data_IF_669321216477
#
_entry.id   IF_669321216477
#
_cell.length_a   1.000
_cell.length_b   1.000
_cell.length_c   1.000
_cell.angle_alpha   90.00
_cell.angle_beta   90.00
_cell.angle_gamma   90.00
#
_symmetry.space_group_name_H-M   'P 1'
#
loop_
_entity.id
_entity.type
_entity.pdbx_description
1 polymer ?
#
# COMPACT_ATOMS: atom_id res chain seq x y z
N UNK A 1 20.30 -37.77 18.24
CA UNK A 1 19.34 -36.93 18.06
C UNK A 1 18.90 -35.92 16.58
N UNK A 2 20.65 -35.93 16.22
CA UNK A 2 20.12 -35.34 14.52
C UNK A 2 19.39 -36.29 13.76
N UNK A 3 19.62 -37.52 13.35
CA UNK A 3 19.32 -38.07 12.42
C UNK A 3 17.67 -38.41 12.73
N UNK A 4 16.41 -37.83 13.62
CA UNK A 4 15.41 -38.26 13.62
C UNK A 4 14.94 -37.19 13.68
N UNK A 5 14.96 -35.93 13.39
CA UNK A 5 14.88 -34.30 13.05
C UNK A 5 15.08 -34.01 11.62
N UNK A 6 15.55 -35.17 10.70
CA UNK A 6 15.89 -35.24 9.27
C UNK A 6 14.26 -35.90 8.57
N UNK A 7 13.77 -37.22 9.22
CA UNK A 7 12.80 -37.55 8.86
C UNK A 7 11.73 -36.63 8.97
N UNK A 8 11.02 -35.54 9.46
CA UNK A 8 10.23 -34.55 9.49
C UNK A 8 10.01 -33.66 7.95
N UNK A 9 9.32 -34.46 7.30
CA UNK A 9 9.38 -33.63 6.08
C UNK A 9 8.30 -31.87 6.51
N UNK A 10 8.70 -31.31 6.72
CA UNK A 10 8.31 -29.85 6.74
C UNK A 10 7.28 -29.63 6.14
N UNK A 11 7.39 -30.15 5.13
CA UNK A 11 6.14 -29.71 4.11
C UNK A 11 4.59 -30.68 4.20
N UNK A 12 4.48 -31.59 5.16
CA UNK A 12 3.78 -32.06 5.31
C UNK A 12 2.55 -31.72 6.48
N UNK A 13 3.34 -31.27 7.56
CA UNK A 13 2.75 -30.55 8.95
C UNK A 13 2.79 -29.43 8.18
N UNK A 14 3.10 -28.32 7.73
CA UNK A 14 2.94 -27.36 7.13
C UNK A 14 1.78 -26.90 6.26
N UNK A 15 1.32 -27.76 5.48
CA UNK A 15 0.05 -28.27 4.39
C UNK A 15 -0.88 -28.64 5.48
N UNK A 16 -0.57 -29.18 6.55
CA UNK A 16 -1.65 -29.62 6.97
C UNK A 16 -2.43 -28.78 8.29
N UNK A 17 -1.18 -28.05 8.80
CA UNK A 17 -1.88 -26.92 9.57
C UNK A 17 -2.73 -25.79 8.69
N UNK A 18 -2.36 -25.48 7.27
CA UNK A 18 -2.60 -24.82 6.44
C UNK A 18 -3.36 -24.77 5.39
N UNK A 19 -3.64 -26.36 5.31
CA UNK A 19 -4.40 -26.94 3.84
C UNK A 19 -5.84 -27.30 4.33
N UNK A 20 -6.28 -26.79 6.09
CA UNK A 20 -7.42 -27.80 6.38
C UNK A 20 -8.97 -27.17 6.37
N UNK A 21 -8.79 -26.41 4.84
CA UNK A 21 -10.29 -25.70 4.72
C UNK A 21 -10.33 -25.76 3.07
N UNK A 22 -9.27 -26.39 2.47
CA UNK A 22 -9.78 -26.24 0.47
C UNK A 22 -10.41 -27.54 0.26
N UNK A 23 -10.80 -28.41 1.35
CA UNK A 23 -11.72 -29.66 0.92
C UNK A 23 -13.40 -29.23 1.23
N UNK A 24 -13.33 -28.41 2.07
CA UNK A 24 -14.93 -27.60 2.45
C UNK A 24 -14.75 -26.56 0.81
N UNK A 25 -14.55 -25.86 0.63
CA UNK A 25 -14.77 -24.72 -0.30
C UNK A 25 -14.74 -25.13 -1.81
N UNK A 26 -13.90 -26.19 -1.96
CA UNK A 26 -13.95 -26.75 -3.21
C UNK A 26 -14.99 -27.65 -3.81
N UNK A 27 -16.10 -27.58 -2.95
CA UNK A 27 -17.81 -28.28 -3.46
C UNK A 27 -18.50 -27.65 -4.34
N UNK A 28 -18.35 -26.18 -4.67
CA UNK A 28 -18.43 -25.20 -5.21
C UNK A 28 -18.04 -25.05 -6.29
N UNK A 29 -18.64 -24.36 -8.16
CA UNK A 29 -18.06 -23.60 -9.01
C UNK A 29 -17.50 -22.58 -8.54
N UNK A 30 -15.92 -22.35 -8.73
CA UNK A 30 -15.61 -20.99 -8.84
C UNK A 30 -16.39 -19.49 -8.73
N UNK A 31 -17.45 -19.87 -9.63
CA UNK A 31 -17.90 -18.32 -10.20
C UNK A 31 -19.30 -18.04 -9.31
N UNK A 32 -19.42 -19.20 -8.14
CA UNK A 32 -20.84 -19.43 -7.23
C UNK A 32 -20.11 -19.29 -5.95
N UNK A 33 -18.72 -18.94 -5.50
CA UNK A 33 -18.25 -18.77 -4.31
C UNK A 33 -18.10 -17.39 -4.24
N UNK A 34 -18.74 -16.97 -2.79
CA UNK A 34 -18.39 -15.09 -2.78
C UNK A 34 -17.81 -15.18 -1.33
N UNK A 35 -16.93 -14.34 -1.54
CA UNK A 35 -16.55 -13.40 -0.39
C UNK A 35 -16.88 -13.78 0.72
N UNK A 36 -16.44 -14.30 1.90
CA UNK A 36 -17.51 -14.68 3.07
C UNK A 36 -17.74 -13.37 3.65
N UNK A 37 -18.51 -13.47 4.09
CA UNK A 37 -19.32 -11.75 4.71
C UNK A 37 -18.86 -12.27 6.33
N UNK A 38 -18.15 -11.43 7.20
CA UNK A 38 -17.74 -10.88 8.44
C UNK A 38 -19.64 -11.07 9.37
N UNK A 39 -20.16 -10.27 8.64
CA UNK A 39 -21.68 -10.06 9.34
C UNK A 39 -22.27 -11.14 9.47
N UNK A 40 -22.11 -12.48 8.56
CA UNK A 40 -23.05 -13.30 7.89
C UNK A 40 -23.01 -14.67 8.91
N UNK A 41 -21.83 -14.73 9.27
CA UNK A 41 -21.19 -15.59 10.52
C UNK A 41 -20.84 -16.98 9.64
N UNK A 42 -20.72 -16.59 8.28
CA UNK A 42 -20.37 -18.09 7.21
C UNK A 42 -19.37 -17.67 6.78
N UNK A 43 -18.49 -17.64 7.76
CA UNK A 43 -16.28 -17.83 7.68
C UNK A 43 -16.45 -18.29 8.45
N UNK A 44 -15.16 -19.29 7.87
CA UNK A 44 -13.97 -19.91 8.83
C UNK A 44 -13.05 -19.38 9.71
N UNK A 45 -12.90 -19.61 11.11
CA UNK A 45 -12.12 -19.02 11.52
C UNK A 45 -10.34 -19.65 11.45
N UNK A 46 -9.45 -18.77 11.51
CA UNK A 46 -8.18 -18.93 11.33
C UNK A 46 -7.47 -18.63 13.01
N UNK A 47 -8.01 -20.23 13.72
CA UNK A 47 -7.18 -20.47 14.90
C UNK A 47 -5.65 -19.80 15.10
N UNK A 48 -4.88 -19.80 14.03
CA UNK A 48 -3.65 -19.03 14.23
C UNK A 48 -3.31 -17.42 14.49
N UNK A 49 -4.39 -16.78 13.49
CA UNK A 49 -4.14 -15.52 13.72
C UNK A 49 -5.12 -15.34 15.01
N UNK A 50 -6.25 -16.17 15.41
CA UNK A 50 -6.52 -15.52 16.22
C UNK A 50 -5.57 -16.17 17.82
N UNK A 51 -4.85 -17.28 17.84
CA UNK A 51 -4.25 -17.34 19.19
C UNK A 51 -2.59 -16.34 18.83
N UNK A 52 -2.46 -15.52 17.70
CA UNK A 52 -1.16 -14.69 17.52
C UNK A 52 -1.51 -13.29 18.00
N UNK A 53 -3.18 -12.91 18.24
CA UNK A 53 -3.61 -11.64 18.99
C UNK A 53 -4.10 -11.98 20.08
N UNK A 54 -4.73 -13.13 20.39
CA UNK A 54 -4.79 -12.99 22.24
C UNK A 54 -4.27 -13.78 23.00
N UNK A 55 -3.22 -14.26 22.88
CA UNK A 55 -2.48 -14.93 23.92
C UNK A 55 -2.10 -13.21 24.16
N UNK A 56 -0.85 -12.45 23.12
CA UNK A 56 -0.49 -11.44 24.00
C UNK A 56 -1.65 -10.38 24.70
N UNK A 57 -3.07 -10.02 24.32
CA UNK A 57 -3.81 -9.67 24.95
C UNK A 57 -4.07 -10.29 26.38
N UNK A 58 -4.33 -11.44 26.42
CA UNK A 58 -4.56 -11.99 27.59
C UNK A 58 -3.74 -11.68 28.68
N UNK A 59 -2.51 -12.07 28.47
CA UNK A 59 -1.44 -11.52 29.15
C UNK A 59 -0.98 -10.62 29.83
N UNK A 60 -1.36 -9.54 28.62
CA UNK A 60 -1.82 -8.04 29.00
C UNK A 60 -2.52 -7.84 30.38
N UNK A 61 -3.99 -7.87 29.76
CA UNK A 61 -5.01 -8.17 30.90
C UNK A 61 -4.73 -8.12 32.04
N UNK A 62 -3.92 -10.15 32.24
CA UNK A 62 -3.64 -10.43 33.25
C UNK A 62 -2.73 -9.54 33.86
N UNK A 63 -1.26 -8.98 33.30
CA UNK A 63 -0.49 -8.25 34.28
C UNK A 63 -1.33 -7.04 34.90
N UNK A 64 -2.34 -6.57 34.52
CA UNK A 64 -2.98 -5.37 34.78
C UNK A 64 -3.85 -6.15 35.83
N UNK A 65 -4.66 -6.98 36.06
CA UNK A 65 -5.57 -7.28 36.64
C UNK A 65 -4.70 -8.15 38.02
N UNK A 66 -3.65 -8.64 38.38
CA UNK A 66 -2.53 -9.06 38.75
C UNK A 66 -1.92 -8.07 39.17
N UNK A 67 -1.95 -6.63 38.82
CA UNK A 67 -0.90 -5.77 39.32
C UNK A 67 0.68 -6.06 39.29
N UNK A 68 0.87 -6.52 38.25
CA UNK A 68 2.26 -7.11 37.88
C UNK A 68 3.19 -5.90 37.88
N UNK A 69 4.16 -5.62 38.73
CA UNK A 69 4.90 -3.97 38.53
C UNK A 69 5.33 -4.26 36.72
N UNK A 70 5.24 -3.06 36.30
CA UNK A 70 6.16 -2.06 35.46
C UNK A 70 7.17 -1.86 35.31
N UNK A 71 8.34 -2.22 35.78
CA UNK A 71 9.82 -1.03 35.88
C UNK A 71 10.07 -0.80 34.30
N UNK A 72 10.77 1.07 35.15
CA UNK A 72 10.92 1.48 33.75
C UNK A 72 11.90 0.53 32.96
N UNK A 73 13.51 0.21 33.29
CA UNK A 73 13.92 -0.39 32.45
C UNK A 73 13.22 -1.39 31.59
N UNK A 74 12.40 -2.61 32.41
CA UNK A 74 11.35 -3.58 31.47
C UNK A 74 10.86 -2.85 30.21
N UNK A 75 10.20 -1.32 30.40
CA UNK A 75 9.07 -0.91 29.76
C UNK A 75 10.29 -0.30 28.54
N UNK A 76 11.28 0.19 28.82
CA UNK A 76 12.54 0.21 27.71
C UNK A 76 12.86 -0.47 26.85
N UNK A 77 12.92 -1.64 27.64
CA UNK A 77 13.28 -2.74 26.64
C UNK A 77 12.26 -3.48 25.44
N UNK A 78 11.13 -3.30 26.34
CA UNK A 78 9.84 -3.34 25.33
C UNK A 78 9.47 -2.74 24.23
N UNK A 79 9.81 -0.66 24.38
CA UNK A 79 10.27 0.01 23.81
C UNK A 79 11.45 -0.23 22.17
N UNK A 80 12.55 -0.63 22.99
CA UNK A 80 13.48 -0.76 21.97
C UNK A 80 13.44 -1.20 20.88
N UNK A 81 12.56 -2.60 21.30
CA UNK A 81 12.37 -4.20 20.68
C UNK A 81 10.92 -3.59 19.57
N UNK A 82 10.57 -2.66 20.74
CA UNK A 82 8.66 -2.23 19.09
C UNK A 82 9.24 -1.64 17.96
N UNK A 83 10.38 -0.49 18.55
CA UNK A 83 11.12 0.23 17.70
C UNK A 83 11.98 -0.33 16.53
N UNK A 84 13.00 -1.16 16.95
CA UNK A 84 13.35 -2.16 15.99
C UNK A 84 12.75 -3.23 15.24
N UNK A 85 11.79 -4.07 15.92
CA UNK A 85 11.17 -4.92 15.22
C UNK A 85 10.17 -3.95 13.72
N UNK A 86 9.11 -2.78 14.31
CA UNK A 86 8.41 -2.53 13.92
C UNK A 86 9.18 -2.00 12.80
N UNK A 87 10.13 -0.85 12.97
CA UNK A 87 10.49 0.32 11.96
C UNK A 87 11.79 -0.55 11.04
N UNK A 88 12.29 -1.47 11.28
CA UNK A 88 13.29 -2.36 10.64
C UNK A 88 13.08 -3.51 10.03
N UNK A 89 11.83 -4.49 10.54
CA UNK A 89 11.48 -5.73 10.23
C UNK A 89 9.98 -5.25 9.24
N UNK A 90 8.90 -4.29 10.37
CA UNK A 90 7.43 -4.62 9.68
C UNK A 90 7.53 -3.59 8.15
N UNK A 91 7.69 -2.21 8.92
CA UNK A 91 7.51 -1.05 8.03
C UNK A 91 9.17 -0.88 6.97
N UNK A 92 9.85 -1.03 7.77
CA UNK A 92 11.79 -0.96 6.41
C UNK A 92 11.33 -2.44 5.33
N UNK A 93 11.45 -2.89 6.12
CA UNK A 93 11.36 -4.45 5.35
C UNK A 93 10.49 -5.24 4.79
N UNK A 94 9.18 -5.51 5.15
CA UNK A 94 8.18 -6.31 4.89
C UNK A 94 7.46 -5.98 3.72
N UNK A 95 7.09 -4.07 4.00
CA UNK A 95 6.31 -2.95 3.49
C UNK A 95 7.26 -2.56 2.85
N UNK A 96 8.29 -1.59 2.79
CA UNK A 96 8.63 -0.62 2.16
C UNK A 96 10.26 -1.85 1.08
N UNK A 97 10.66 -2.65 1.73
CA UNK A 97 11.62 -3.27 0.97
C UNK A 97 10.96 -4.30 0.03
N UNK A 98 10.19 -5.60 0.66
CA UNK A 98 9.86 -6.99 -0.05
C UNK A 98 8.42 -6.59 -0.93
N UNK A 99 7.37 -5.29 -0.31
CA UNK A 99 6.49 -5.50 -1.13
C UNK A 99 6.73 -4.19 -2.05
N UNK A 100 7.53 -3.15 -2.11
CA UNK A 100 7.60 -2.10 -3.10
C UNK A 100 8.95 -1.81 -3.61
N UNK A 101 10.16 -2.52 -3.06
CA UNK A 101 11.02 -2.28 -3.65
C UNK A 101 11.43 -1.13 -3.79
N UNK A 102 11.81 0.10 -2.85
CA UNK A 102 12.14 1.27 -2.68
C UNK A 102 13.49 1.68 -2.41
N UNK A 103 14.46 0.27 -2.43
CA UNK A 103 15.28 1.02 -2.34
C UNK A 103 16.39 -0.61 -2.07
N UNK A 104 17.50 -0.39 -2.70
CA UNK A 104 18.32 -1.67 -3.20
C UNK A 104 19.54 -2.31 -1.53
N UNK A 105 18.93 -2.93 -1.01
CA UNK A 105 19.54 -3.32 0.29
C UNK A 105 20.87 -3.87 -0.05
N UNK A 106 22.09 -3.69 0.83
CA UNK A 106 22.97 -4.85 1.41
C UNK A 106 22.74 -6.03 1.60
N UNK A 107 23.67 -7.36 2.17
CA UNK A 107 23.20 -8.43 2.49
C UNK A 107 22.63 -8.18 4.03
N UNK A 108 23.33 -7.41 4.59
CA UNK A 108 22.77 -8.03 5.90
C UNK A 108 21.97 -7.40 6.14
N UNK A 109 21.41 -5.92 5.63
CA UNK A 109 19.98 -5.00 6.00
C UNK A 109 18.65 -5.98 5.12
N UNK A 110 19.03 -7.11 4.04
CA UNK A 110 17.97 -8.05 3.86
C UNK A 110 17.46 -9.02 5.12
N UNK A 111 19.23 -9.74 5.67
CA UNK A 111 18.94 -10.43 6.82
C UNK A 111 17.87 -10.18 7.89
N UNK A 112 18.61 -8.79 8.41
CA UNK A 112 17.91 -8.16 9.16
C UNK A 112 16.43 -7.98 9.03
N UNK A 113 16.07 -7.10 7.82
CA UNK A 113 14.77 -7.59 7.90
C UNK A 113 14.23 -8.47 8.10
N UNK A 114 14.27 -8.88 7.15
CA UNK A 114 13.66 -10.64 6.95
C UNK A 114 13.07 -11.43 8.63
N UNK A 115 14.27 -11.01 9.52
CA UNK A 115 14.51 -11.84 10.67
C UNK A 115 13.40 -10.68 11.77
N UNK A 116 13.63 -9.60 11.29
CA UNK A 116 12.65 -8.60 12.20
C UNK A 116 10.95 -8.58 11.74
N UNK A 117 11.65 -8.97 10.72
CA UNK A 117 10.00 -9.04 10.17
C UNK A 117 9.04 -10.37 10.23
N UNK A 118 9.78 -11.41 10.19
CA UNK A 118 9.32 -12.48 11.03
C UNK A 118 8.87 -12.39 12.25
N UNK A 119 9.90 -11.53 13.57
CA UNK A 119 9.73 -11.68 14.94
C UNK A 119 8.37 -10.13 15.20
N UNK A 120 7.66 -9.88 14.12
CA UNK A 120 6.44 -9.27 14.11
C UNK A 120 4.76 -9.90 13.94
N UNK A 121 5.12 -11.42 13.68
CA UNK A 121 4.25 -12.51 13.82
C UNK A 121 3.33 -12.01 12.82
N UNK A 122 3.65 -11.62 11.95
CA UNK A 122 2.80 -11.55 10.55
C UNK A 122 2.45 -12.10 9.44
N UNK A 123 3.04 -13.64 9.36
CA UNK A 123 3.61 -14.00 8.18
C UNK A 123 4.67 -14.36 8.05
N UNK A 124 4.90 -15.07 6.70
CA UNK A 124 6.47 -14.99 5.88
C UNK A 124 6.45 -13.86 4.98
N UNK A 125 7.14 -13.34 4.56
CA UNK A 125 8.15 -12.11 3.67
C UNK A 125 6.82 -12.57 2.61
N UNK A 126 7.20 -13.90 1.86
CA UNK A 126 5.93 -13.72 0.42
C UNK A 126 4.60 -13.77 0.52
N UNK A 127 4.02 -14.36 1.99
CA UNK A 127 3.01 -13.93 1.93
C UNK A 127 2.12 -12.45 2.39
N UNK A 128 3.11 -12.05 3.09
CA UNK A 128 2.61 -10.37 3.29
C UNK A 128 2.91 -9.82 2.41
N UNK A 129 4.15 -10.11 1.20
CA UNK A 129 4.67 -8.72 -0.04
C UNK A 129 3.08 -9.24 -0.40
N UNK A 130 2.48 -10.48 -0.88
CA UNK A 130 1.34 -10.73 -1.92
C UNK A 130 0.08 -10.45 -1.31
N UNK A 131 -0.07 -10.30 -0.24
CA UNK A 131 -1.44 -9.66 0.12
C UNK A 131 -1.29 -8.16 0.20
N UNK A 132 -0.19 -7.31 0.69
CA UNK A 132 0.52 -5.67 0.28
C UNK A 132 0.08 -5.65 -1.44
N UNK A 133 0.81 -6.39 -1.87
CA UNK A 133 0.55 -5.85 -3.36
C UNK A 133 -0.68 -6.11 -4.00
N UNK A 134 -1.41 -7.31 -3.32
CA UNK A 134 -2.98 -7.09 -3.64
C UNK A 134 -3.80 -6.22 -3.32
N UNK A 135 -3.54 -5.97 -1.80
CA UNK A 135 -4.10 -4.86 -1.14
C UNK A 135 -3.90 -3.36 -1.95
N UNK A 136 -2.83 -3.01 -2.74
CA UNK A 136 -2.35 -1.65 -3.28
C UNK A 136 -3.36 -1.82 -5.10
N UNK A 137 -3.70 -2.94 -5.70
CA UNK A 137 -4.29 -3.18 -6.98
C UNK A 137 -5.53 -3.29 -6.31
N UNK A 138 -6.10 -3.67 -5.29
CA UNK A 138 -7.34 -3.89 -5.22
C UNK A 138 -8.05 -3.01 -4.07
N UNK A 139 -7.64 -2.30 -3.75
CA UNK A 139 -8.00 -1.28 -2.75
C UNK A 139 -9.14 -0.84 -2.39
N UNK A 140 -10.35 -1.39 -1.43
CA UNK A 140 -11.53 -1.44 -1.35
C UNK A 140 -12.34 -1.39 -1.98
N UNK A 141 -11.95 -3.19 -2.79
CA UNK A 141 -12.99 -3.78 -3.54
C UNK A 141 -13.03 -5.15 -2.99
N UNK A 142 -13.90 -6.25 -3.30
CA UNK A 142 -14.25 -7.29 -2.46
C UNK A 142 -12.38 -8.17 -2.74
N UNK A 143 -11.76 -8.17 -3.69
CA UNK A 143 -10.51 -8.90 -4.06
C UNK A 143 -9.02 -8.38 -3.37
N UNK A 144 -9.71 -6.67 -1.98
CA UNK A 144 -8.54 -6.70 -1.69
C UNK A 144 -8.79 -7.49 -0.14
N UNK A 145 -7.57 -8.09 0.35
CA UNK A 145 -7.52 -8.64 1.78
C UNK A 145 -8.12 -8.07 3.15
N UNK A 146 -7.45 -7.06 2.78
CA UNK A 146 -7.99 -5.80 4.27
C UNK A 146 -9.51 -4.71 3.60
N UNK A 147 -10.07 -5.28 2.94
CA UNK A 147 -11.50 -4.04 2.25
C UNK A 147 -11.64 -3.47 3.69
N UNK A 148 -11.59 -2.25 3.39
CA UNK A 148 -12.18 -0.94 4.42
C UNK A 148 -13.46 -0.67 4.48
N UNK A 149 -13.93 -1.39 3.21
CA UNK A 149 -15.55 -1.19 3.19
C UNK A 149 -16.44 -1.90 4.24
N UNK A 150 -15.79 -3.04 4.44
CA UNK A 150 -16.56 -3.91 4.77
C UNK A 150 -16.79 -3.72 6.16
N UNK A 151 -16.09 -2.38 6.87
CA UNK A 151 -16.19 -1.68 8.34
C UNK A 151 -14.29 -1.80 8.65
N UNK A 152 -14.71 -0.90 10.07
CA UNK A 152 -13.58 -0.83 10.09
C UNK A 152 -13.38 -2.23 11.75
N UNK A 153 -13.70 -3.07 12.35
CA UNK A 153 -13.59 -4.27 12.85
C UNK A 153 -12.89 -5.35 11.91
N UNK A 154 -13.54 -5.26 10.54
CA UNK A 154 -13.05 -6.22 9.56
C UNK A 154 -11.54 -6.00 9.22
N UNK A 155 -11.13 -4.77 8.88
CA UNK A 155 -10.28 -4.15 8.33
C UNK A 155 -9.16 -4.12 9.33
N UNK A 156 -9.52 -3.70 10.64
CA UNK A 156 -8.18 -3.96 12.10
C UNK A 156 -8.11 -5.45 11.98
N UNK A 157 -9.01 -6.19 12.13
CA UNK A 157 -8.37 -7.01 12.89
C UNK A 157 -9.15 -8.42 11.97
N UNK A 158 -10.54 -8.16 11.51
CA UNK A 158 -11.22 -9.38 10.88
C UNK A 158 -10.61 -10.21 9.79
N UNK A 159 -9.68 -9.70 9.25
CA UNK A 159 -9.07 -10.31 7.85
C UNK A 159 -8.16 -11.14 8.51
N UNK A 160 -7.23 -11.55 9.45
CA UNK A 160 -6.38 -11.91 10.22
C UNK A 160 -6.95 -13.24 11.20
N UNK A 161 -8.14 -12.69 11.29
CA UNK A 161 -8.67 -13.81 12.18
C UNK A 161 -9.45 -14.84 11.86
N UNK A 162 -10.04 -14.56 10.52
CA UNK A 162 -10.92 -15.03 9.49
C UNK A 162 -10.07 -15.84 8.59
N UNK A 163 -10.50 -16.91 8.40
CA UNK A 163 -9.50 -17.55 7.11
C UNK A 163 -10.44 -17.41 5.40
N UNK A 164 -9.58 -16.90 5.18
CA UNK A 164 -9.69 -16.18 3.35
C UNK A 164 -9.25 -17.53 2.35
N UNK A 165 -10.24 -17.28 1.42
CA UNK A 165 -10.17 -18.06 0.22
C UNK A 165 -9.38 -17.42 -0.62
N UNK A 166 -7.98 -17.71 -1.19
CA UNK A 166 -7.16 -17.26 -1.80
C UNK A 166 -8.06 -16.95 -3.33
N UNK A 167 -8.12 -18.12 -4.12
CA UNK A 167 -8.47 -18.01 -5.02
C UNK A 167 -9.68 -16.68 -5.28
N UNK A 168 -10.48 -16.41 -4.16
CA UNK A 168 -11.37 -15.40 -4.58
C UNK A 168 -10.65 -13.68 -3.73
N UNK A 169 -9.79 -14.16 -3.64
CA UNK A 169 -9.19 -12.75 -3.87
C UNK A 169 -8.07 -12.17 -5.11
N UNK A 170 -7.75 -11.23 -4.91
CA UNK A 170 -7.29 -10.27 -6.69
C UNK A 170 -5.49 -11.36 -6.47
N UNK A 171 -5.07 -11.28 -7.36
CA UNK A 171 -3.87 -11.74 -7.83
C UNK A 171 -3.01 -10.82 -7.77
N UNK A 172 -1.52 -10.44 -7.47
CA UNK A 172 -0.14 -9.75 -7.88
C UNK A 172 1.06 -11.01 -7.56
N UNK A 173 1.44 -10.18 -8.83
CA UNK A 173 3.57 -10.74 -9.13
C UNK A 173 4.47 -10.51 -7.64
N UNK A 174 4.45 -11.65 -7.75
CA UNK A 174 5.43 -11.84 -6.41
C UNK A 174 7.03 -12.77 -7.26
N UNK A 175 7.26 -12.73 -8.51
CA UNK A 175 8.16 -13.39 -9.24
C UNK A 175 9.42 -13.11 -8.54
N UNK A 176 9.50 -11.25 -8.56
CA UNK A 176 11.01 -10.92 -7.99
C UNK A 176 11.68 -12.00 -6.85
N UNK A 177 10.55 -12.34 -5.74
CA UNK A 177 10.79 -13.35 -4.86
C UNK A 177 10.51 -14.43 -5.13
N UNK A 178 10.49 -14.85 -5.97
CA UNK A 178 11.20 -16.66 -6.73
C UNK A 178 12.41 -17.17 -6.00
N UNK A 179 12.57 -18.32 -5.83
CA UNK A 179 14.01 -18.21 -5.92
C UNK A 179 14.60 -17.61 -4.61
N UNK A 180 14.29 -17.16 -4.02
CA UNK A 180 15.42 -15.68 -3.36
C UNK A 180 15.81 -16.43 -2.12
N UNK A 181 16.96 -17.01 -1.86
CA UNK A 181 17.91 -17.33 -0.69
C UNK A 181 16.60 -16.95 0.74
N UNK A 182 17.09 -15.47 0.69
CA UNK A 182 16.76 -14.94 2.28
C UNK A 182 14.76 -15.03 2.39
N UNK A 183 14.34 -15.11 1.36
CA UNK A 183 12.82 -15.42 1.30
C UNK A 183 12.09 -16.56 1.55
N UNK A 184 12.65 -17.73 0.74
CA UNK A 184 12.56 -19.18 1.14
C UNK A 184 13.13 -19.68 2.20
N UNK A 185 14.63 -19.07 2.70
CA UNK A 185 14.99 -19.50 4.18
C UNK A 185 14.08 -18.95 5.17
N UNK A 186 13.41 -18.03 5.39
CA UNK A 186 12.80 -17.11 6.51
C UNK A 186 11.90 -18.32 6.18
N UNK A 187 10.61 -18.61 5.07
CA UNK A 187 9.61 -18.83 4.88
C UNK A 187 9.88 -20.31 5.77
N UNK A 188 10.86 -20.65 5.02
CA UNK A 188 10.89 -22.33 6.02
C UNK A 188 11.23 -22.36 7.31
N UNK A 189 11.68 -21.36 7.72
CA UNK A 189 12.22 -21.62 9.26
C UNK A 189 11.25 -20.20 9.83
N UNK A 190 10.09 -19.91 9.37
CA UNK A 190 9.29 -18.87 9.80
C UNK A 190 8.99 -18.78 11.28
N UNK A 191 8.78 -19.94 11.76
CA UNK A 191 8.12 -20.44 13.40
C UNK A 191 9.01 -19.95 14.14
N UNK A 192 10.37 -20.46 13.94
CA UNK A 192 11.90 -20.93 14.69
C UNK A 192 12.35 -19.72 14.88
N UNK A 193 12.69 -18.82 13.75
CA UNK A 193 12.70 -17.22 13.36
C UNK A 193 11.94 -16.20 14.42
N UNK A 194 10.49 -16.35 14.12
CA UNK A 194 9.47 -15.37 14.61
C UNK A 194 9.95 -15.43 16.48
N UNK A 195 10.04 -16.58 16.86
CA UNK A 195 10.00 -16.91 18.28
C UNK A 195 10.78 -16.71 18.97
N UNK A 196 12.57 -16.78 18.23
CA UNK A 196 13.64 -16.42 18.52
C UNK A 196 13.77 -15.09 18.33
N UNK A 197 13.63 -14.13 17.92
CA UNK A 197 13.64 -12.85 17.48
C UNK A 197 12.86 -12.19 18.23
N UNK A 198 11.19 -12.23 18.03
CA UNK A 198 10.45 -12.14 18.95
C UNK A 198 10.19 -12.10 20.32
N UNK A 199 10.57 -13.12 20.44
CA UNK A 199 10.07 -13.65 21.84
C UNK A 199 11.26 -13.88 23.10
N UNK A 200 12.20 -14.95 22.56
CA UNK A 200 13.40 -15.35 23.26
C UNK A 200 14.74 -14.44 24.01
N UNK A 201 14.82 -13.90 22.90
CA UNK A 201 15.85 -12.45 22.79
C UNK A 201 15.06 -11.55 23.26
N UNK A 202 14.58 -10.56 22.74
CA UNK A 202 13.69 -9.71 23.81
C UNK A 202 13.74 -9.79 25.19
N UNK A 203 12.98 -10.84 26.13
CA UNK A 203 12.60 -11.64 26.69
C UNK A 203 13.82 -11.58 27.86
N UNK A 204 14.87 -12.75 27.23
CA UNK A 204 16.01 -13.07 28.02
C UNK A 204 16.98 -11.77 28.09
N UNK A 205 17.14 -10.39 27.25
CA UNK A 205 17.57 -9.68 26.82
C UNK A 205 17.31 -8.28 28.64
N UNK A 206 16.08 -8.23 28.42
CA UNK A 206 14.94 -7.52 29.19
C UNK A 206 15.21 -8.41 30.67
N UNK A 207 15.37 -9.76 30.95
CA UNK A 207 14.99 -10.70 32.51
C UNK A 207 16.35 -10.22 32.72
N UNK A 208 17.34 -10.82 31.99
CA UNK A 208 18.99 -10.81 32.72
C UNK A 208 19.41 -9.85 33.07
N UNK A 209 18.93 -8.25 32.24
CA UNK A 209 19.39 -7.31 32.29
C UNK A 209 18.59 -6.32 34.00
N UNK A 210 17.75 -6.89 33.73
CA UNK A 210 16.46 -6.42 35.18
C UNK A 210 16.34 -6.84 36.32
N UNK A 211 16.71 -7.91 36.30
CA UNK A 211 16.22 -9.19 36.94
C UNK A 211 14.84 -9.76 37.16
N UNK A 212 14.38 -8.49 36.67
CA UNK A 212 12.55 -8.67 36.72
C UNK A 212 11.56 -9.74 35.38
N UNK A 213 11.69 -11.40 35.89
CA UNK A 213 11.58 -12.11 34.98
C UNK A 213 9.87 -11.84 34.35
N UNK A 214 9.04 -11.81 35.71
CA UNK A 214 7.76 -11.70 35.07
C UNK A 214 7.56 -10.26 34.66
N UNK A 215 8.01 -9.17 34.75
CA UNK A 215 7.49 -8.11 34.50
C UNK A 215 7.95 -7.82 33.24
N UNK A 216 9.60 -8.58 32.84
CA UNK A 216 9.50 -8.68 30.85
C UNK A 216 9.04 -9.87 30.28
N UNK A 217 8.37 -10.70 30.97
CA UNK A 217 7.05 -11.38 30.26
C UNK A 217 6.18 -10.90 29.68
N UNK A 218 5.48 -9.98 30.84
CA UNK A 218 4.25 -9.55 30.74
C UNK A 218 4.60 -8.11 29.79
N UNK A 219 4.97 -7.46 30.31
CA UNK A 219 5.66 -5.68 29.94
C UNK A 219 6.73 -5.73 28.16
N UNK A 220 7.78 -6.50 28.94
CA UNK A 220 8.63 -6.09 28.18
C UNK A 220 7.95 -7.03 26.75
N UNK A 221 7.57 -8.21 26.63
CA UNK A 221 7.05 -9.39 25.41
C UNK A 221 5.61 -8.99 25.33
N UNK A 222 4.63 -9.67 25.74
CA UNK A 222 3.86 -10.39 25.71
C UNK A 222 2.90 -8.65 25.35
N UNK A 223 2.85 -7.30 26.55
CA UNK A 223 2.46 -6.18 25.90
C UNK A 223 3.15 -5.59 24.72
N UNK A 224 4.55 -5.48 24.48
CA UNK A 224 4.80 -5.18 23.52
C UNK A 224 4.50 -6.21 21.92
N UNK A 225 4.54 -7.20 22.12
CA UNK A 225 3.73 -7.66 20.94
C UNK A 225 2.46 -7.35 20.37
N UNK A 226 1.47 -7.29 22.04
CA UNK A 226 -0.20 -6.22 21.70
C UNK A 226 0.01 -5.34 20.95
N UNK A 227 0.76 -4.29 21.42
CA UNK A 227 0.97 -2.97 20.89
C UNK A 227 1.18 -3.10 19.55
N UNK A 228 2.51 -4.26 18.94
CA UNK A 228 2.96 -4.05 17.72
C UNK A 228 2.09 -4.33 16.47
N UNK A 229 1.17 -5.55 17.03
CA UNK A 229 0.11 -5.92 16.54
C UNK A 229 -1.06 -4.48 15.83
N UNK A 230 -1.29 -4.13 17.08
CA UNK A 230 -2.19 -2.96 16.93
C UNK A 230 -1.67 -1.52 16.00
N UNK A 231 -0.59 -1.26 16.20
CA UNK A 231 0.18 -0.46 14.97
C UNK A 231 -0.31 -0.74 13.80
N UNK A 232 0.31 -2.27 13.12
CA UNK A 232 0.14 -2.86 12.31
C UNK A 232 -1.41 -2.54 11.40
N UNK A 233 -2.02 -3.08 12.23
CA UNK A 233 -3.52 -3.38 12.06
C UNK A 233 -3.72 -1.93 11.79
N UNK A 234 -3.81 -0.90 12.58
CA UNK A 234 -4.14 0.67 12.53
C UNK A 234 -4.06 0.99 11.10
N UNK A 235 -2.63 0.62 10.36
CA UNK A 235 -2.41 0.71 9.02
C UNK A 235 -3.62 0.91 7.97
N UNK A 236 -4.45 -0.96 8.06
CA UNK A 236 -5.47 -1.03 7.69
C UNK A 236 -6.92 -0.58 7.71
N UNK A 237 -6.54 0.19 9.15
CA UNK A 237 -8.12 0.28 9.73
C UNK A 237 -8.33 1.84 9.27
N UNK A 238 -7.81 2.51 10.68
CA UNK A 238 -7.57 4.07 10.84
C UNK A 238 -6.95 4.88 9.69
N UNK A 239 -6.03 4.53 9.15
CA UNK A 239 -5.32 5.08 7.89
C UNK A 239 -6.20 5.19 6.78
N UNK A 240 -7.44 3.89 6.68
CA UNK A 240 -8.32 4.14 6.02
C UNK A 240 -9.57 4.98 6.19
N UNK A 241 -9.38 6.09 6.96
CA UNK A 241 -11.02 6.37 7.80
C UNK A 241 -10.17 8.16 7.84
N UNK A 242 -11.52 8.73 7.76
CA UNK A 242 -11.22 10.12 7.99
C UNK A 242 -10.93 11.08 9.65
N UNK A 243 -10.79 10.00 10.45
CA UNK A 243 -11.17 10.31 11.94
C UNK A 243 -9.65 10.89 12.12
N UNK A 244 -10.02 12.23 13.03
CA UNK A 244 -8.44 12.60 13.71
C UNK A 244 -7.96 13.76 13.20
N UNK A 245 -8.80 14.19 11.70
CA UNK A 245 -8.50 14.78 10.60
C UNK A 245 -7.65 14.25 10.04
N UNK A 246 -7.85 12.92 9.44
CA UNK A 246 -6.67 12.23 8.66
C UNK A 246 -7.67 12.71 6.98
N UNK A 247 -6.82 13.49 6.46
CA UNK A 247 -6.84 13.81 4.65
C UNK A 247 -6.63 12.77 3.88
N UNK A 248 -7.26 12.92 2.46
CA UNK A 248 -6.86 12.83 1.08
C UNK A 248 -6.09 13.65 0.14
N UNK A 249 -5.08 13.71 0.19
CA UNK A 249 -4.11 14.99 0.18
C UNK A 249 -3.78 14.69 -1.24
N UNK A 250 -3.32 13.87 -2.04
CA UNK A 250 -3.27 13.33 -3.04
C UNK A 250 -4.30 12.62 -4.18
N UNK A 251 -5.13 11.67 -4.10
CA UNK A 251 -6.30 11.16 -4.53
C UNK A 251 -7.27 10.78 -3.15
N UNK A 252 -8.53 10.69 -3.75
CA UNK A 252 -9.62 10.27 -2.95
C UNK A 252 -10.42 9.09 -4.09
N UNK A 253 -10.03 8.30 -4.68
CA UNK A 253 -10.65 7.58 -5.47
C UNK A 253 -10.43 6.55 -4.65
N UNK A 254 -9.91 6.09 -3.49
CA UNK A 254 -9.75 4.64 -2.45
C UNK A 254 -9.50 5.56 -0.94
N UNK A 255 -9.98 4.75 -0.24
CA UNK A 255 -10.08 5.13 1.42
C UNK A 255 -8.73 5.64 1.84
N UNK A 256 -7.52 5.55 1.92
CA UNK A 256 -6.16 5.48 2.14
C UNK A 256 -6.46 7.40 3.06
N UNK A 257 -6.15 7.19 3.57
CA UNK A 257 -5.58 8.95 4.20
C UNK A 257 -4.45 9.07 4.86
N UNK A 258 -3.98 10.39 4.76
CA UNK A 258 -2.59 10.67 5.58
C UNK A 258 -2.95 11.53 7.02
N UNK A 259 -2.28 10.95 8.41
CA UNK A 259 -2.97 11.61 9.38
C UNK A 259 -1.23 11.46 10.49
N UNK A 260 -0.81 12.58 10.90
CA UNK A 260 0.42 13.08 11.57
C UNK A 260 -0.06 11.99 12.50
N UNK A 261 -0.96 12.18 13.33
CA UNK A 261 -1.31 11.05 14.67
C UNK A 261 -1.05 9.62 14.31
N UNK A 262 -1.57 9.03 13.36
CA UNK A 262 -1.61 7.59 12.58
C UNK A 262 -0.02 7.43 12.69
N UNK A 263 0.47 8.27 11.88
CA UNK A 263 1.78 8.20 11.55
C UNK A 263 2.59 7.93 12.86
N UNK A 264 3.09 8.49 14.14
CA UNK A 264 3.33 8.55 15.39
C UNK A 264 3.06 6.78 16.21
N UNK A 265 2.07 6.42 15.75
CA UNK A 265 1.95 4.92 16.23
C UNK A 265 1.88 4.07 15.50
N UNK A 266 2.50 4.29 13.98
CA UNK A 266 2.73 3.03 12.83
C UNK A 266 4.13 3.27 12.43
N UNK A 267 5.08 4.10 12.91
CA UNK A 267 6.10 4.64 12.52
C UNK A 267 6.67 5.07 11.26
N UNK A 268 5.40 6.06 10.89
CA UNK A 268 5.50 7.16 9.72
C UNK A 268 4.66 6.15 8.39
N UNK A 269 4.14 5.50 8.79
CA UNK A 269 3.30 4.17 7.55
C UNK A 269 1.62 5.29 7.67
N UNK A 270 1.13 6.12 8.77
CA UNK A 270 0.05 6.95 8.41
C UNK A 270 -0.30 8.22 7.85
N UNK A 271 1.11 8.16 6.93
CA UNK A 271 1.30 8.97 5.48
C UNK A 271 0.59 7.98 4.80
N UNK A 272 -0.62 7.28 4.80
CA UNK A 272 -0.94 6.49 3.82
C UNK A 272 -1.53 7.16 2.34
N UNK A 273 -2.42 7.57 2.57
CA UNK A 273 -2.75 8.32 1.18
C UNK A 273 -1.55 8.68 -0.11
N UNK A 274 -0.54 9.45 0.64
CA UNK A 274 0.82 9.60 -0.28
C UNK A 274 1.50 8.26 -0.99
N UNK A 275 1.71 7.36 0.26
CA UNK A 275 1.85 6.33 -0.14
C UNK A 275 1.23 4.68 -1.21
N UNK A 276 -0.24 5.35 -1.15
CA UNK A 276 -1.05 4.43 -1.66
C UNK A 276 -0.95 5.21 -2.93
N UNK A 277 -0.89 6.81 -3.38
CA UNK A 277 -0.11 7.31 -4.53
C UNK A 277 1.02 7.63 -5.31
N UNK A 278 1.96 6.85 -4.54
CA UNK A 278 3.59 6.89 -4.62
C UNK A 278 4.14 5.50 -4.29
N UNK A 279 4.12 4.57 -3.94
CA UNK A 279 3.92 3.33 -3.48
C UNK A 279 5.36 2.96 -3.59
N UNK A 280 6.35 3.36 -4.59
CA UNK A 280 7.78 3.41 -4.52
C UNK A 280 8.69 4.34 -4.34
N UNK A 281 8.30 5.20 -3.84
CA UNK A 281 8.85 5.99 -3.26
C UNK A 281 9.25 5.34 -1.53
N UNK A 282 10.53 5.82 -1.19
CA UNK A 282 10.99 4.73 0.21
C UNK A 282 10.40 6.13 1.25
N UNK A 283 10.18 6.68 0.90
CA UNK A 283 9.26 7.57 2.23
C UNK A 283 7.53 7.28 2.11
N UNK A 284 6.94 7.42 3.29
CA UNK A 284 5.56 7.60 3.28
C UNK A 284 5.35 9.03 3.45
N UNK A 285 5.81 9.44 4.67
CA UNK A 285 5.75 11.20 5.32
C UNK A 285 7.00 11.63 4.37
N UNK A 286 6.90 11.99 3.02
CA UNK A 286 7.60 12.49 2.16
C UNK A 286 8.25 14.07 2.64
N UNK A 287 7.85 15.25 3.08
CA UNK A 287 7.94 15.93 3.60
C UNK A 287 9.40 16.46 4.86
N UNK A 288 9.99 16.94 4.87
CA UNK A 288 11.47 16.78 5.92
C UNK A 288 10.72 16.64 7.24
N UNK A 289 9.69 17.39 7.50
CA UNK A 289 9.46 17.03 9.15
C UNK A 289 8.19 16.24 9.21
N UNK A 290 7.69 15.76 8.39
CA UNK A 290 6.79 14.36 7.87
C UNK A 290 7.55 13.24 9.31
N UNK A 291 6.59 13.06 10.14
CA UNK A 291 7.35 12.05 10.99
C UNK A 291 6.97 10.65 10.64
N UNK A 292 8.05 10.54 10.17
CA UNK A 292 8.23 8.91 9.35
C UNK A 292 9.63 8.32 10.04
N UNK A 293 9.64 7.82 10.97
CA UNK A 293 10.95 6.65 11.47
C UNK A 293 11.19 6.28 10.60
N UNK A 294 10.32 5.08 9.45
CA UNK A 294 10.85 4.65 8.69
C UNK A 294 12.10 5.28 8.06
N UNK A 295 11.53 6.29 6.94
CA UNK A 295 12.39 7.17 6.01
C UNK A 295 13.83 7.45 6.91
N UNK A 296 13.50 8.12 7.68
CA UNK A 296 15.08 8.02 8.64
C UNK A 296 16.03 7.02 9.18
N UNK A 297 15.39 6.03 9.74
CA UNK A 297 16.09 4.61 9.57
C UNK A 297 16.55 3.95 8.36
N UNK A 298 15.77 4.06 7.39
CA UNK A 298 16.46 4.24 5.66
C UNK A 298 17.75 4.91 5.74
N UNK A 299 17.37 6.25 5.37
CA UNK A 299 18.18 7.23 5.43
C UNK A 299 19.47 6.88 6.23
N UNK A 300 19.36 6.49 7.40
CA UNK A 300 20.40 6.31 8.56
C UNK A 300 21.33 5.06 7.64
N UNK A 301 20.55 4.24 7.47
CA UNK A 301 20.98 2.66 6.30
C UNK A 301 21.81 3.07 5.01
N UNK A 302 21.81 4.16 4.96
CA UNK A 302 22.17 4.39 3.62
C UNK A 302 23.34 4.84 3.76
N UNK A 303 23.43 5.81 4.78
CA UNK A 303 24.97 6.56 5.18
C UNK A 303 25.73 5.74 5.72
N UNK A 304 24.91 4.74 6.20
CA UNK A 304 26.19 3.66 6.76
C UNK A 304 26.80 2.20 5.76
N UNK A 305 26.21 2.54 4.14
CA UNK A 305 26.43 1.65 3.40
C UNK A 305 25.44 0.09 3.32
N UNK A 306 24.61 0.06 3.86
CA UNK A 306 23.56 -0.91 4.24
C UNK A 306 23.03 -0.74 3.30
N UNK A 307 22.38 0.24 2.67
CA UNK A 307 21.51 0.05 1.58
C UNK A 307 21.81 1.23 0.60
N UNK A 308 21.59 1.33 -0.81
CA UNK A 308 21.44 2.14 -1.46
C UNK A 308 20.39 2.48 -2.44
N UNK A 309 20.42 3.36 -3.91
CA UNK A 309 19.73 3.36 -4.56
C UNK A 309 17.99 3.59 -4.47
N UNK A 310 17.97 4.54 -3.12
CA UNK A 310 16.47 5.50 -2.54
C UNK A 310 15.49 5.58 -3.66
N UNK A 311 14.57 4.64 -3.70
CA UNK A 311 13.47 5.70 -4.99
C UNK A 311 12.83 6.66 -4.38
N UNK A 312 12.53 7.92 -4.89
CA UNK A 312 11.70 8.86 -4.83
C UNK A 312 11.21 9.50 -5.88
N UNK A 313 9.62 9.83 -5.19
CA UNK A 313 9.27 10.83 -5.88
C UNK A 313 9.38 12.22 -5.79
N UNK A 314 9.45 13.06 -7.08
CA UNK A 314 10.19 14.38 -7.02
C UNK A 314 8.99 15.17 -6.61
N UNK A 315 9.38 16.22 -5.89
CA UNK A 315 8.61 17.33 -5.05
C UNK A 315 7.50 17.81 -5.85
N UNK A 316 7.97 18.26 -6.88
CA UNK A 316 6.98 18.49 -8.57
C UNK A 316 5.50 17.79 -8.40
N UNK A 317 5.94 16.41 -8.51
CA UNK A 317 4.84 15.54 -8.87
C UNK A 317 3.85 15.17 -7.21
N UNK A 318 4.39 15.22 -6.44
CA UNK A 318 3.68 15.40 -5.44
C UNK A 318 2.64 16.82 -5.29
N UNK A 319 3.37 17.76 -4.88
CA UNK A 319 2.74 19.05 -5.09
C UNK A 319 1.71 18.97 -6.16
N UNK A 320 1.61 18.52 -7.67
CA UNK A 320 1.02 18.62 -8.39
C UNK A 320 0.00 17.40 -8.03
N UNK A 321 -0.09 16.31 -7.57
CA UNK A 321 -1.06 16.06 -7.40
C UNK A 321 -1.82 16.37 -6.57
N UNK A 322 -1.02 17.21 -5.34
CA UNK A 322 -2.65 18.00 -3.81
C UNK A 322 -2.76 18.59 -4.70
N UNK A 323 -2.22 19.64 -5.75
CA UNK A 323 -3.15 20.31 -6.41
C UNK A 323 -4.41 20.53 -7.13
N UNK A 324 -4.12 18.86 -7.77
CA UNK A 324 -5.35 18.78 -8.58
C UNK A 324 -6.21 18.47 -7.62
N UNK A 325 -5.81 17.24 -6.74
CA UNK A 325 -6.68 16.93 -5.42
C UNK A 325 -7.39 17.88 -4.68
N UNK A 326 -6.55 19.19 -4.17
CA UNK A 326 -7.33 20.21 -3.72
C UNK A 326 -8.48 20.96 -4.94
N UNK A 327 -7.77 20.80 -6.08
CA UNK A 327 -8.82 21.34 -6.76
C UNK A 327 -10.36 20.72 -7.21
N UNK A 328 -9.91 19.66 -7.28
CA UNK A 328 -11.08 18.80 -7.43
C UNK A 328 -12.04 18.71 -6.44
N UNK A 329 -11.73 18.49 -5.23
CA UNK A 329 -12.42 18.51 -3.93
C UNK A 329 -13.05 20.05 -3.86
N UNK A 330 -12.17 21.38 -4.19
CA UNK A 330 -13.01 22.33 -4.75
C UNK A 330 -13.89 22.42 -5.44
N UNK A 331 -13.82 22.03 -6.60
CA UNK A 331 -14.94 21.84 -7.57
C UNK A 331 -16.24 21.02 -7.41
N UNK A 332 -15.93 19.97 -6.31
CA UNK A 332 -17.32 19.89 -5.88
C UNK A 332 -18.14 20.20 -5.25
N UNK A 333 -17.06 21.10 -4.16
CA UNK A 333 -17.98 22.23 -3.19
C UNK A 333 -18.45 23.48 -4.06
N UNK A 334 -17.96 23.30 -5.05
CA UNK A 334 -18.21 24.27 -6.53
C UNK A 334 -19.44 24.20 -7.04
N UNK A 335 -19.64 22.46 -7.06
CA UNK A 335 -20.90 21.77 -7.82
C UNK A 335 -22.10 21.73 -7.25
N UNK A 336 -22.45 22.23 -5.52
CA UNK A 336 -23.40 22.22 -4.60
C UNK A 336 -23.87 23.55 -4.83
N UNK A 337 -22.90 24.34 -5.96
CA UNK A 337 -23.31 25.67 -5.72
C UNK A 337 -23.78 25.79 -7.40
N UNK A 338 -25.16 25.47 -7.85
CA UNK A 338 -24.73 24.99 -9.33
C UNK A 338 -25.29 26.48 -9.51
N UNK A 339 -25.05 28.27 -9.35
CA UNK A 339 -24.80 29.32 -10.00
C UNK A 339 -23.38 29.76 -10.39
N UNK A 340 -22.84 29.21 -9.74
CA UNK A 340 -20.97 29.42 -10.07
C UNK A 340 -20.79 28.04 -11.16
N UNK A 341 -21.36 26.99 -11.37
CA UNK A 341 -20.80 26.04 -12.61
C UNK A 341 -21.54 26.94 -13.68
N UNK A 342 -22.55 27.64 -13.42
CA UNK A 342 -22.73 28.24 -15.02
C UNK A 342 -21.34 29.56 -15.50
N UNK A 343 -20.98 29.64 -14.42
CA UNK A 343 -19.71 30.64 -14.91
C UNK A 343 -18.09 30.16 -14.90
N UNK A 344 -18.04 28.62 -14.86
CA UNK A 344 -16.87 27.87 -15.55
C UNK A 344 -17.19 26.60 -16.98
N UNK A 345 -18.62 27.17 -17.09
CA UNK A 345 -18.98 26.48 -18.54
C UNK A 345 -18.33 27.31 -19.17
N UNK A 346 -17.79 28.64 -19.34
CA UNK A 346 -17.91 30.13 -20.32
C UNK A 346 -16.14 30.12 -20.82
N UNK A 347 -15.57 29.20 -20.51
CA UNK A 347 -14.36 28.24 -21.01
C UNK A 347 -14.49 27.61 -22.64
N UNK A 348 -14.52 29.34 -23.34
CA UNK A 348 -14.17 29.28 -24.97
C UNK A 348 -13.32 28.49 -25.32
N UNK A 349 -13.37 26.58 -25.31
CA UNK A 349 -12.44 25.93 -26.03
C UNK A 349 -12.68 25.65 -27.13
N UNK A 350 -12.09 25.32 -28.31
CA UNK A 350 -12.53 24.66 -29.57
C UNK A 350 -12.88 23.70 -29.39
N UNK A 351 -14.44 23.54 -29.69
CA UNK A 351 -15.12 22.21 -29.96
C UNK A 351 -14.55 21.10 -31.30
N UNK A 352 -14.43 20.22 -31.03
CA UNK A 352 -14.04 19.43 -32.26
C UNK A 352 -15.43 18.56 -32.30
N UNK A 353 -15.50 17.83 -33.43
CA UNK A 353 -16.15 16.16 -33.91
C UNK A 353 -15.22 15.42 -34.07
N UNK A 354 -15.65 14.25 -33.95
CA UNK A 354 -14.61 13.13 -34.49
C UNK A 354 -13.89 13.51 -36.02
N UNK A 355 -14.65 14.00 -36.68
CA UNK A 355 -13.90 14.57 -38.11
C UNK A 355 -13.01 15.14 -38.50
N UNK A 356 -13.35 16.53 -37.41
CA UNK A 356 -12.39 17.18 -37.26
C UNK A 356 -10.90 16.73 -36.68
N UNK A 357 -10.62 16.12 -35.81
CA UNK A 357 -9.96 15.23 -35.27
C UNK A 357 -9.19 14.44 -36.39
N UNK A 358 -10.10 13.55 -36.67
CA UNK A 358 -9.00 12.95 -38.21
C UNK A 358 -8.39 13.58 -39.05
N UNK A 359 -9.72 15.19 -39.53
CA UNK A 359 -9.12 16.03 -40.44
C UNK A 359 -7.41 16.57 -40.10
N UNK A 360 -7.61 16.72 -38.82
CA UNK A 360 -6.38 17.31 -38.24
C UNK A 360 -5.27 16.30 -38.24
N UNK A 361 -5.44 15.47 -37.89
CA UNK A 361 -4.09 13.95 -37.47
C UNK A 361 -4.44 13.91 -39.18
N UNK A 362 -4.89 14.17 -40.37
CA UNK A 362 -4.32 13.65 -41.37
C UNK A 362 -3.52 14.83 -42.09
N UNK A 363 -3.44 15.99 -40.96
CA UNK A 363 -2.75 17.33 -41.69
C UNK A 363 -1.39 16.97 -41.08
N UNK A 364 -1.19 15.97 -40.30
CA UNK A 364 0.05 16.00 -39.29
C UNK A 364 -0.13 16.02 -37.84
N UNK A 365 -1.17 16.52 -37.38
CA UNK A 365 -0.86 16.99 -35.92
C UNK A 365 -1.01 15.20 -35.09
N UNK A 366 -0.65 15.42 -33.95
CA UNK A 366 -0.37 13.97 -33.06
C UNK A 366 -1.80 14.55 -32.07
N UNK A 367 -2.88 14.26 -32.71
CA UNK A 367 -3.92 14.58 -31.60
C UNK A 367 -4.79 13.03 -30.80
N UNK A 368 -5.04 12.69 -30.02
CA UNK A 368 -5.67 11.67 -29.30
C UNK A 368 -6.90 12.57 -28.07
N UNK A 369 -7.75 11.83 -28.14
CA UNK A 369 -9.08 11.72 -26.91
C UNK A 369 -9.07 11.20 -26.26
N UNK A 370 -8.94 11.57 -24.88
CA UNK A 370 -8.81 11.32 -23.30
C UNK A 370 -10.25 11.83 -22.74
N UNK A 371 -10.94 11.28 -21.96
CA UNK A 371 -12.14 11.52 -21.33
C UNK A 371 -12.79 13.33 -22.36
N UNK A 372 -13.12 13.21 -23.24
CA UNK A 372 -13.60 13.91 -24.11
C UNK A 372 -12.57 14.97 -24.71
N UNK A 373 -11.52 15.22 -23.56
CA UNK A 373 -10.87 16.49 -23.78
C UNK A 373 -9.85 15.70 -25.36
N UNK A 374 -9.56 16.35 -26.28
CA UNK A 374 -8.76 16.52 -28.01
C UNK A 374 -7.52 17.39 -26.85
N UNK A 375 -5.88 16.25 -26.83
CA UNK A 375 -5.25 16.35 -26.44
C UNK A 375 -4.06 16.69 -27.58
N UNK A 376 -3.21 17.26 -28.00
CA UNK A 376 -2.12 17.05 -28.75
C UNK A 376 -0.10 17.27 -28.18
N UNK A 377 -0.48 16.08 -28.25
CA UNK A 377 0.79 15.36 -27.56
C UNK A 377 1.99 15.72 -28.32
N UNK A 378 2.25 16.65 -29.20
CA UNK A 378 3.34 17.22 -29.57
C UNK A 378 3.38 18.82 -28.90
N UNK A 379 2.50 19.35 -28.36
CA UNK A 379 2.99 19.92 -27.37
C UNK A 379 4.14 20.13 -26.60
N UNK A 380 4.69 21.15 -26.37
CA UNK A 380 5.83 21.24 -25.68
C UNK A 380 5.00 21.49 -24.07
N UNK A 381 5.89 20.94 -22.72
CA UNK A 381 5.20 21.08 -21.35
C UNK A 381 6.62 21.35 -21.04
N UNK A 382 6.15 22.51 -19.82
CA UNK A 382 7.10 23.22 -19.03
C UNK A 382 7.06 22.22 -17.60
N UNK A 383 8.66 21.31 -17.70
CA UNK A 383 8.84 20.85 -16.46
C UNK A 383 9.88 21.92 -15.48
N UNK A 384 9.40 22.26 -14.59
CA UNK A 384 10.20 22.82 -13.21
C UNK A 384 11.35 22.82 -12.88
N UNK A 385 12.18 23.49 -12.36
CA UNK A 385 13.80 22.87 -11.80
C UNK A 385 13.47 21.44 -10.81
N UNK A 386 13.90 20.47 -10.44
CA UNK A 386 14.25 19.88 -9.63
C UNK A 386 15.56 20.03 -8.85
N UNK A 387 15.95 19.54 -8.03
CA UNK A 387 16.95 19.69 -7.43
C UNK A 387 18.31 19.31 -8.13
N UNK A 388 18.53 18.69 -8.96
CA UNK A 388 19.50 18.44 -9.78
C UNK A 388 19.14 18.31 -11.19
N UNK A 389 18.23 19.23 -11.92
CA UNK A 389 18.05 19.72 -13.03
C UNK A 389 17.65 20.54 -12.83
N UNK A 390 18.05 21.20 -14.46
CA UNK A 390 17.13 23.11 -14.15
C UNK A 390 15.95 22.89 -15.11
N UNK A 391 14.97 23.77 -14.94
CA UNK A 391 13.82 24.31 -15.79
C UNK A 391 13.65 24.05 -17.05
N UNK A 392 13.40 23.09 -17.77
CA UNK A 392 13.64 22.75 -19.10
C UNK A 392 11.96 22.79 -19.87
N UNK A 393 11.81 23.10 -21.08
CA UNK A 393 10.55 22.77 -21.79
C UNK A 393 10.39 21.44 -22.62
N UNK A 394 9.71 20.95 -22.42
CA UNK A 394 10.19 19.40 -23.36
C UNK A 394 9.01 19.48 -24.40
N UNK A 395 9.20 17.99 -25.09
CA UNK A 395 7.78 17.71 -26.40
C UNK A 395 7.64 16.44 -25.28
N UNK A 396 5.91 16.78 -25.13
CA UNK A 396 5.59 15.83 -24.66
C UNK A 396 5.46 14.24 -24.95
N UNK A 397 5.76 14.23 -26.44
CA UNK A 397 5.71 12.72 -26.94
C UNK A 397 7.00 12.13 -26.85
N UNK A 398 8.18 13.10 -26.91
CA UNK A 398 9.40 12.30 -26.53
C UNK A 398 9.49 12.43 -24.80
N UNK A 399 9.03 12.87 -23.58
CA UNK A 399 8.84 13.12 -22.53
C UNK A 399 7.98 11.77 -21.66
N UNK A 400 7.35 11.63 -22.47
CA UNK A 400 5.95 10.16 -21.59
C UNK A 400 6.23 9.49 -21.24
N UNK A 401 6.61 9.23 -20.01
CA UNK A 401 7.09 8.23 -19.65
C UNK A 401 6.76 6.47 -19.64
N UNK A 402 5.85 6.02 -20.51
CA UNK A 402 5.36 5.07 -20.90
C UNK A 402 6.19 4.86 -22.42
N UNK A 403 6.72 6.00 -22.79
CA UNK A 403 7.75 6.01 -24.21
C UNK A 403 6.76 6.27 -25.48
N UNK A 404 7.27 7.30 -26.46
CA UNK A 404 6.51 7.57 -27.84
C UNK A 404 5.59 6.99 -28.74
N UNK A 405 6.52 5.47 -28.85
CA UNK A 405 5.77 4.37 -29.34
C UNK A 405 4.14 3.81 -28.74
N UNK A 406 3.67 4.49 -27.51
CA UNK A 406 1.96 4.26 -27.18
C UNK A 406 1.44 5.36 -27.45
N UNK A 407 2.05 6.54 -27.25
CA UNK A 407 1.15 7.79 -27.87
C UNK A 407 0.85 7.67 -29.31
N UNK A 408 2.11 7.14 -30.02
CA UNK A 408 1.65 7.48 -31.22
C UNK A 408 0.23 6.15 -32.11
N UNK A 409 0.77 4.71 -31.12
CA UNK A 409 -0.33 3.72 -31.34
C UNK A 409 -2.06 5.09 -31.11
N UNK A 410 -2.19 5.58 -30.42
CA UNK A 410 -3.49 6.09 -29.79
C UNK A 410 -3.70 7.42 -30.68
N UNK A 411 -2.99 8.35 -31.90
CA UNK A 411 -3.49 9.17 -32.28
C UNK A 411 -4.18 8.95 -33.58
N UNK A 412 -5.33 9.88 -33.02
CA UNK A 412 -6.26 9.38 -33.96
C UNK A 412 -7.61 8.77 -33.24
N UNK A 413 -7.57 8.16 -32.05
CA UNK A 413 -8.20 7.32 -31.38
C UNK A 413 -8.65 7.88 -30.14
N UNK A 414 -9.62 7.59 -29.40
CA UNK A 414 -10.13 7.47 -27.64
C UNK A 414 -9.59 6.42 -27.46
N UNK A 415 -8.24 7.18 -26.42
CA UNK A 415 -7.28 6.40 -25.92
C UNK A 415 -7.92 6.42 -24.12
N UNK A 416 -9.08 6.83 -23.56
CA UNK A 416 -9.43 6.57 -22.37
C UNK A 416 -9.79 5.48 -21.89
N UNK A 417 -9.73 4.11 -22.71
CA UNK A 417 -9.29 2.83 -21.91
C UNK A 417 -8.25 2.46 -21.74
N UNK A 418 -7.09 3.08 -22.57
CA UNK A 418 -5.68 2.72 -22.70
C UNK A 418 -5.02 3.14 -21.18
N UNK A 419 -5.54 4.43 -21.35
CA UNK A 419 -5.37 6.04 -19.96
C UNK A 419 -5.53 4.75 -18.79
N UNK A 420 -6.93 4.61 -18.77
CA UNK A 420 -7.03 3.69 -17.11
C UNK A 420 -7.06 2.03 -17.34
N UNK A 421 -5.71 2.05 -17.55
CA UNK A 421 -5.16 0.38 -17.03
C UNK A 421 -5.29 -0.33 -18.43
N UNK A 422 -6.01 -0.35 -19.45
CA UNK A 422 -5.86 -0.99 -21.07
C UNK A 422 -4.43 -1.35 -21.46
N UNK A 423 -3.76 -0.47 -21.19
CA UNK A 423 -2.29 -0.16 -21.35
C UNK A 423 -1.24 -0.45 -20.34
N UNK A 424 -1.47 0.71 -19.61
CA UNK A 424 -0.55 1.09 -18.34
C UNK A 424 -2.02 1.79 -17.28
N UNK A 425 -2.16 1.61 -16.20
CA UNK A 425 -2.76 2.18 -15.33
C UNK A 425 -1.69 3.33 -14.77
N UNK A 426 -2.75 4.93 -15.62
CA UNK A 426 -2.28 5.73 -14.98
C UNK A 426 -2.95 6.23 -13.87
N UNK A 427 -1.97 6.86 -12.61
CA UNK A 427 -3.25 7.70 -11.49
C UNK A 427 -3.78 8.90 -11.83
N UNK A 428 -4.49 9.17 -11.14
CA UNK A 428 -4.92 10.68 -11.18
C UNK A 428 -4.05 11.98 -11.78
N UNK A 429 -2.63 11.68 -10.83
CA UNK A 429 -1.63 12.58 -11.19
C UNK A 429 -1.22 13.17 -12.46
N UNK A 430 -1.24 12.12 -13.42
CA UNK A 430 -1.08 12.13 -14.86
C UNK A 430 -1.84 13.05 -15.62
N UNK A 431 -3.39 13.01 -15.41
CA UNK A 431 -4.17 14.45 -15.28
C UNK A 431 -4.04 15.98 -15.47
N UNK A 432 -2.98 15.88 -14.82
CA UNK A 432 -2.15 17.32 -14.29
C UNK A 432 -1.48 18.05 -15.11
N UNK A 433 -0.99 16.80 -16.69
CA UNK A 433 -0.17 17.71 -18.07
C UNK A 433 -1.78 17.94 -18.80
N UNK A 434 -2.73 17.69 -18.52
CA UNK A 434 -3.85 17.78 -19.66
C UNK A 434 -4.05 18.90 -19.95
N UNK A 435 -4.11 20.70 -19.02
CA UNK A 435 -4.49 21.73 -19.41
C UNK A 435 -3.24 21.88 -20.34
N UNK A 436 -2.15 21.47 -20.38
CA UNK A 436 -0.99 21.97 -21.63
C UNK A 436 -0.84 21.21 -22.29
N UNK A 437 -1.53 19.99 -22.69
CA UNK A 437 -1.74 19.24 -24.07
C UNK A 437 -3.32 20.00 -24.69
N UNK A 438 -4.56 19.86 -23.91
CA UNK A 438 -5.40 20.24 -24.65
C UNK A 438 -5.47 21.30 -25.21
N UNK A 439 -6.14 20.82 -26.52
CA UNK A 439 -6.48 22.11 -27.70
C UNK A 439 -7.77 22.00 -27.91
N UNK A 440 -8.65 21.67 -27.22
CA UNK A 440 -9.98 21.62 -27.55
C UNK A 440 -11.04 20.25 -27.07
N UNK A 441 -12.08 20.35 -26.85
CA UNK A 441 -13.15 19.74 -26.83
C UNK A 441 -13.88 19.05 -27.69
N UNK A 442 -13.88 17.66 -27.34
CA UNK A 442 -15.06 16.65 -28.13
C UNK A 442 -16.53 16.95 -28.35
N UNK A 443 -17.00 17.12 -29.25
CA UNK A 443 -18.91 17.43 -28.70
C UNK A 443 -19.61 16.51 -28.62
N UNK A 444 -20.54 16.50 -27.43
CA UNK A 444 -21.18 15.52 -27.33
C UNK A 444 -20.73 15.07 -26.02
N UNK A 445 -19.72 15.03 -25.52
CA UNK A 445 -18.87 14.15 -24.46
C UNK A 445 -18.86 15.05 -23.24
N UNK A 446 -18.86 14.78 -22.05
CA UNK A 446 -19.01 15.17 -20.63
C UNK A 446 -17.35 15.82 -20.28
N UNK A 447 -17.34 16.58 -19.60
CA UNK A 447 -15.71 16.95 -18.83
C UNK A 447 -15.54 16.41 -17.89
N UNK A 448 -13.95 16.12 -17.46
CA UNK A 448 -13.34 15.27 -16.64
C UNK A 448 -14.36 15.68 -15.20
N UNK A 449 -14.15 16.64 -15.30
CA UNK A 449 -15.39 17.70 -13.90
C UNK A 449 -16.59 16.38 -13.72
N UNK A 450 -17.05 15.56 -14.74
CA UNK A 450 -18.22 14.80 -14.19
C UNK A 450 -18.04 13.48 -14.27
N UNK A 451 -16.44 12.90 -14.37
CA UNK A 451 -15.87 11.69 -14.19
C UNK A 451 -16.41 11.73 -12.91
N UNK A 452 -17.34 11.35 -12.08
CA UNK A 452 -18.25 10.68 -11.07
C UNK A 452 -17.43 9.41 -11.73
N UNK A 453 -16.38 8.65 -10.70
CA UNK A 453 -15.72 7.33 -10.47
C UNK A 453 -17.11 6.18 -11.16
N UNK A 454 -17.26 6.60 -11.97
CA UNK A 454 -18.02 4.78 -12.68
C UNK A 454 -17.18 4.45 -12.80
N UNK A 455 -16.46 3.52 -11.90
CA UNK A 455 -15.25 2.36 -11.64
C UNK A 455 -15.51 1.85 -13.15
N UNK A 456 -14.76 2.51 -14.20
CA UNK A 456 -14.92 1.69 -15.25
C UNK A 456 -13.66 -0.15 -15.66
N UNK A 457 -13.03 0.32 -14.06
CA UNK A 457 -12.38 -1.55 -13.26
C UNK A 457 -13.57 -1.85 -12.99
N UNK A 458 -14.61 -1.43 -12.36
CA UNK A 458 -15.52 -2.13 -11.29
C UNK A 458 -16.61 -3.22 -12.74
N UNK A 459 -16.68 -2.76 -13.87
CA UNK A 459 -17.32 -3.35 -14.83
C UNK A 459 -16.49 -4.42 -15.67
N UNK A 460 -14.77 -3.83 -16.14
CA UNK A 460 -14.18 -5.26 -16.51
C UNK A 460 -13.59 -5.99 -15.54
N UNK A 461 -13.60 -5.34 -13.69
CA UNK A 461 -13.39 -6.36 -13.00
C UNK A 461 -14.36 -7.58 -12.85
N UNK A 462 -15.92 -7.03 -13.14
CA UNK A 462 -16.99 -8.07 -12.82
C UNK A 462 -16.71 -8.93 -14.14
N UNK A 463 -16.12 -8.70 -15.43
CA UNK A 463 -15.49 -9.38 -16.56
C UNK A 463 -14.99 -10.22 -16.47
N UNK A 464 -14.10 -10.13 -15.77
CA UNK A 464 -12.52 -10.92 -15.41
C UNK A 464 -12.69 -11.60 -14.11
#
# INVERSE_FOLDING_TARGET
MFAFLTRLRPGRLYKRIFSFSAEAANKLPKEQREVPQWTKGNFEYNFIGIAVITVPLIFTILGFALRIPAPLPVLQWGLLFYMILGIGGSAAGYHRLFSHGTYVPGEAMVWACSYFGAATFQGSIKWWARNHRVHHRYTDTSKDPYDATRGFVFAHLGWFVMRMDYELLGDADVSDLKDNLVVDFQRKYYGFIAATIGIVIPMMLSAFTTGEWVSSFVWGMMFRIHVTHQSIFFVNSLAHTNWFGAKQEYADDTTPNDSFIFAITTWGEGYHNYHHQFPNDYRSGHLWYHLDFTKWYIRAAEFLGFCDSLQRVPRIVAERAAAVQSAKVHMRELVKDQEKMRRLDTFTEAEYTWDDVQAEVKKGRKLMVIHGNVLDVERTVHLEAAWDHPSRTVNWLDAHPGGRAWLLAYVGKDATVAFHGGVHGHTTGELNYFPELRVGRLKGRPMVAEIQTHDVNAEERKRQ
#
